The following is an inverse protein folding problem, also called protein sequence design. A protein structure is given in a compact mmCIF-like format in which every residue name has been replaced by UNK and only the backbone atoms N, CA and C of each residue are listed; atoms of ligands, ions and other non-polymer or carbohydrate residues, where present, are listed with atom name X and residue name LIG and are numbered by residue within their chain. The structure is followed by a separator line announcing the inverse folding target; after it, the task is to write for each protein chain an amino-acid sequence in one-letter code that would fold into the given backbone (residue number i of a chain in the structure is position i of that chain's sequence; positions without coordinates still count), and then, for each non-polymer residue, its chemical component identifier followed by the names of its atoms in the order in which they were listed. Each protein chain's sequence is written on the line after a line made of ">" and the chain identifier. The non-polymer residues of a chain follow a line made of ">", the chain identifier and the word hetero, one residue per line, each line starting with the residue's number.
data_IF_391033985859
#
_entry.id   IF_391033985859
#
_cell.length_a   1.000
_cell.length_b   1.000
_cell.length_c   1.000
_cell.angle_alpha   90.00
_cell.angle_beta   90.00
_cell.angle_gamma   90.00
#
_symmetry.space_group_name_H-M   'P 1'
#
loop_
_entity.id
_entity.type
_entity.pdbx_description
1 polymer ?
#
# COMPACT_ATOMS: atom_id res chain seq x y z
N UNK A 1 4.48 -5.56 -23.85
CA UNK A 1 4.76 -6.03 -23.17
C UNK A 1 6.26 -6.98 -23.41
N UNK A 2 7.03 -6.20 -23.95
CA UNK A 2 7.87 -7.17 -24.24
C UNK A 2 9.47 -7.14 -23.19
N UNK A 3 9.03 -7.36 -22.11
CA UNK A 3 10.37 -6.60 -21.19
C UNK A 3 10.65 -7.44 -19.94
N UNK A 4 10.20 -8.57 -19.91
CA UNK A 4 11.77 -9.26 -18.98
C UNK A 4 12.09 -10.16 -20.17
N UNK A 5 13.55 -10.45 -20.29
CA UNK A 5 14.34 -11.65 -20.80
C UNK A 5 13.62 -12.55 -20.59
N UNK A 6 12.75 -13.39 -21.86
CA UNK A 6 11.98 -14.33 -21.53
C UNK A 6 12.41 -16.00 -20.81
N UNK A 7 14.02 -15.85 -20.38
CA UNK A 7 13.80 -16.97 -20.18
C UNK A 7 14.49 -17.30 -18.73
N UNK A 8 14.98 -15.96 -18.05
CA UNK A 8 14.98 -15.36 -16.75
C UNK A 8 13.60 -15.92 -15.90
N UNK A 9 12.69 -15.25 -16.45
CA UNK A 9 11.01 -15.46 -16.13
C UNK A 9 10.55 -16.82 -16.45
N UNK A 10 10.76 -17.20 -17.34
CA UNK A 10 10.34 -18.52 -17.73
C UNK A 10 10.81 -19.59 -16.83
N UNK A 11 12.28 -19.67 -16.56
CA UNK A 11 12.69 -20.83 -15.77
C UNK A 11 12.66 -20.49 -14.43
N UNK A 12 11.93 -19.40 -13.98
CA UNK A 12 12.16 -18.85 -12.31
C UNK A 12 10.55 -19.40 -11.63
N UNK A 13 9.31 -19.53 -12.98
CA UNK A 13 8.14 -19.57 -12.32
C UNK A 13 8.04 -21.29 -12.44
N UNK A 14 7.57 -21.78 -11.33
CA UNK A 14 7.16 -23.37 -11.13
C UNK A 14 5.54 -23.25 -12.14
N UNK A 15 5.78 -24.02 -13.91
CA UNK A 15 4.38 -23.97 -14.27
C UNK A 15 3.60 -25.18 -13.20
N UNK A 16 2.00 -24.02 -13.00
CA UNK A 16 1.54 -24.70 -12.38
C UNK A 16 0.58 -25.46 -13.28
N UNK A 17 1.04 -26.61 -13.45
CA UNK A 17 0.40 -27.59 -14.33
C UNK A 17 -0.57 -28.27 -13.74
N UNK A 18 -1.41 -27.52 -13.60
CA UNK A 18 -3.26 -28.05 -13.24
C UNK A 18 -3.21 -29.84 -12.69
N UNK A 19 -2.93 -29.98 -14.02
CA UNK A 19 -2.99 -31.70 -14.52
C UNK A 19 -1.73 -32.04 -12.83
N UNK A 20 -0.75 -31.71 -12.74
CA UNK A 20 0.01 -32.60 -11.60
C UNK A 20 -0.11 -32.19 -10.22
N UNK A 21 -0.82 -30.99 -9.92
CA UNK A 21 -1.40 -31.18 -8.95
C UNK A 21 -3.10 -31.93 -8.68
N UNK A 22 -3.67 -32.20 -9.68
CA UNK A 22 -4.62 -32.62 -10.15
C UNK A 22 -4.46 -34.81 -9.41
N UNK A 23 -2.95 -34.75 -10.44
CA UNK A 23 -2.67 -36.41 -10.46
C UNK A 23 -2.10 -37.18 -9.15
N UNK A 24 -0.82 -35.65 -8.19
CA UNK A 24 -0.37 -35.96 -7.36
C UNK A 24 -1.65 -36.00 -5.83
N UNK A 25 -3.16 -35.90 -6.18
CA UNK A 25 -3.87 -36.05 -5.05
C UNK A 25 -4.50 -37.63 -5.37
N UNK A 26 -4.33 -38.44 -6.68
CA UNK A 26 -4.43 -39.85 -6.92
C UNK A 26 -3.46 -40.76 -6.64
N UNK A 27 -2.31 -40.63 -6.45
CA UNK A 27 -1.48 -41.33 -5.75
C UNK A 27 -1.13 -41.78 -4.38
N UNK A 28 -2.36 -41.88 -3.55
CA UNK A 28 -1.81 -42.46 -1.96
C UNK A 28 -2.75 -43.00 -1.93
N UNK A 29 -2.96 -44.67 -2.28
CA UNK A 29 -3.23 -45.39 -1.90
C UNK A 29 -2.18 -46.86 -2.40
N UNK A 30 -1.41 -47.42 -1.41
CA UNK A 30 -1.37 -48.60 -1.52
C UNK A 30 -1.43 -48.67 0.45
N UNK A 31 -2.27 -49.32 1.32
CA UNK A 31 -3.30 -50.06 0.93
C UNK A 31 -4.35 -50.06 2.06
N UNK A 32 -5.77 -50.87 2.12
CA UNK A 32 -6.76 -51.02 2.75
C UNK A 32 -7.50 -49.85 3.67
N UNK A 33 -8.25 -49.31 3.09
CA UNK A 33 -10.22 -49.55 3.16
C UNK A 33 -11.09 -48.93 2.75
N UNK A 34 -12.15 -49.37 1.85
CA UNK A 34 -13.47 -48.59 1.22
C UNK A 34 -14.14 -47.94 2.64
N UNK A 35 -13.34 -46.62 2.59
CA UNK A 35 -14.73 -45.76 2.79
C UNK A 35 -14.76 -44.71 1.55
N UNK A 36 -16.12 -44.41 1.16
CA UNK A 36 -16.20 -43.33 -0.01
C UNK A 36 -15.43 -41.66 0.86
N UNK A 37 -14.37 -41.19 0.74
CA UNK A 37 -14.36 -40.05 1.18
C UNK A 37 -14.16 -39.01 0.46
N UNK A 38 -15.23 -38.31 0.53
CA UNK A 38 -14.92 -36.60 -0.44
C UNK A 38 -13.51 -36.16 -0.01
N UNK A 39 -12.55 -36.47 -1.00
CA UNK A 39 -11.99 -35.97 -0.77
C UNK A 39 -11.83 -34.02 -0.96
N UNK A 40 -11.59 -33.55 0.23
CA UNK A 40 -12.27 -31.89 0.01
C UNK A 40 -11.32 -30.93 -1.14
N UNK A 41 -12.21 -30.20 -1.71
CA UNK A 41 -11.62 -28.87 -2.02
C UNK A 41 -10.52 -28.16 -1.49
N UNK A 42 -11.06 -28.00 -0.05
CA UNK A 42 -10.34 -27.16 0.14
C UNK A 42 -8.39 -27.65 0.98
N UNK A 43 -7.78 -28.80 0.47
CA UNK A 43 -6.70 -29.09 0.11
C UNK A 43 -5.81 -28.95 -1.02
N UNK A 44 -6.86 -28.89 -1.65
CA UNK A 44 -6.26 -28.38 -3.15
C UNK A 44 -6.03 -26.77 -3.05
N UNK A 45 -7.05 -26.48 -2.79
CA UNK A 45 -6.69 -24.67 -3.01
C UNK A 45 -5.56 -24.20 -1.63
N UNK A 46 -5.28 -25.18 -0.80
CA UNK A 46 -4.23 -24.72 -0.01
C UNK A 46 -2.39 -24.84 -0.68
N UNK A 47 -2.77 -25.95 -1.08
CA UNK A 47 -1.68 -26.27 -2.26
C UNK A 47 -1.05 -24.80 -3.20
N UNK A 48 -2.71 -24.98 -4.02
CA UNK A 48 -2.50 -23.82 -5.03
C UNK A 48 -2.25 -22.59 -4.22
N UNK A 49 -2.30 -22.15 -2.91
CA UNK A 49 -1.77 -20.71 -2.45
C UNK A 49 -0.80 -20.32 -1.98
N UNK A 50 -0.29 -21.94 -1.93
CA UNK A 50 1.33 -22.00 -1.30
C UNK A 50 2.21 -22.00 -2.89
N UNK A 51 1.65 -22.60 -3.60
CA UNK A 51 2.50 -22.07 -4.74
C UNK A 51 2.96 -20.81 -5.55
N UNK A 52 1.32 -20.56 -5.80
CA UNK A 52 1.32 -19.06 -5.93
C UNK A 52 1.61 -17.70 -5.41
N UNK A 53 2.14 -18.31 -3.48
CA UNK A 53 2.73 -17.24 -2.86
C UNK A 53 4.21 -18.06 -3.17
N UNK A 54 4.79 -18.83 -3.43
CA UNK A 54 6.31 -19.12 -3.78
C UNK A 54 6.40 -18.14 -5.18
N UNK A 55 5.51 -18.55 -6.56
CA UNK A 55 5.94 -18.27 -7.59
C UNK A 55 6.34 -16.46 -7.64
N UNK A 56 4.88 -15.64 -6.44
CA UNK A 56 5.10 -14.27 -6.95
C UNK A 56 6.07 -14.19 -5.85
N UNK A 57 6.71 -14.62 -5.27
CA UNK A 57 8.02 -14.01 -4.35
C UNK A 57 8.93 -14.19 -5.04
N UNK A 58 9.22 -14.97 -5.93
CA UNK A 58 10.29 -15.30 -6.81
C UNK A 58 10.05 -14.09 -8.18
N UNK A 59 9.05 -13.96 -8.60
CA UNK A 59 8.92 -12.94 -9.93
C UNK A 59 9.53 -11.81 -9.17
N UNK A 60 8.90 -11.04 -7.86
CA UNK A 60 9.20 -9.93 -7.24
C UNK A 60 10.54 -9.80 -7.25
N UNK A 61 11.03 -10.90 -6.59
CA UNK A 61 12.91 -10.64 -6.72
C UNK A 61 13.39 -10.15 -7.86
N UNK A 62 12.99 -10.56 -9.13
CA UNK A 62 13.54 -10.69 -10.32
C UNK A 62 12.89 -8.88 -10.74
N UNK A 63 11.79 -8.99 -10.80
CA UNK A 63 11.06 -7.33 -11.07
C UNK A 63 11.98 -6.64 -10.47
N UNK A 64 11.75 -6.23 -9.13
CA UNK A 64 12.80 -5.30 -8.30
C UNK A 64 14.11 -5.21 -8.55
N UNK A 65 14.64 -5.68 -9.06
CA UNK A 65 15.96 -6.14 -9.57
C UNK A 65 16.21 -4.77 -10.89
N UNK A 66 15.51 -5.55 -11.68
CA UNK A 66 15.36 -4.92 -12.92
C UNK A 66 14.67 -3.69 -13.15
N UNK A 67 13.42 -3.25 -12.19
CA UNK A 67 12.91 -2.11 -12.14
C UNK A 67 13.49 -0.72 -11.96
N UNK A 68 14.85 -1.32 -11.15
CA UNK A 68 15.60 -0.07 -10.41
C UNK A 68 17.11 0.32 -11.33
N UNK A 69 16.89 -0.38 -12.47
CA UNK A 69 17.93 -0.16 -13.49
C UNK A 69 17.31 1.00 -14.35
N UNK A 70 18.08 2.02 -14.74
CA UNK A 70 17.69 2.73 -15.82
C UNK A 70 17.39 2.23 -17.00
N UNK A 71 16.63 2.91 -17.85
CA UNK A 71 16.55 2.43 -18.75
C UNK A 71 17.37 3.54 -19.90
N UNK A 72 18.03 2.79 -20.34
CA UNK A 72 18.66 3.24 -21.55
C UNK A 72 18.33 3.72 -22.50
N UNK A 73 17.74 4.70 -22.74
CA UNK A 73 17.12 5.43 -24.17
C UNK A 73 16.80 4.15 -25.33
N UNK A 74 15.05 4.15 -24.91
CA UNK A 74 13.80 3.25 -25.85
C UNK A 74 13.01 4.33 -26.38
N UNK A 75 13.03 5.36 -25.93
CA UNK A 75 11.37 6.34 -26.25
C UNK A 75 11.62 7.10 -27.54
N UNK A 76 12.95 6.92 -27.67
CA UNK A 76 13.45 8.34 -29.43
C UNK A 76 12.76 8.13 -30.29
N UNK A 77 11.78 7.08 -30.72
CA UNK A 77 11.65 6.19 -32.44
C UNK A 77 10.12 5.77 -32.19
N UNK A 78 9.42 6.50 -32.05
CA UNK A 78 8.12 6.78 -32.08
C UNK A 78 7.43 8.64 -32.80
N UNK A 79 8.48 8.42 -33.65
CA UNK A 79 7.83 10.28 -33.99
C UNK A 79 7.73 9.21 -36.12
N UNK A 80 6.10 9.39 -36.03
CA UNK A 80 5.52 9.68 -37.06
C UNK A 80 6.46 9.71 -38.18
N UNK A 81 6.06 8.02 -39.42
CA UNK A 81 6.33 7.76 -40.50
C UNK A 81 5.07 8.61 -41.17
N UNK A 82 4.83 9.54 -41.18
CA UNK A 82 3.58 9.82 -41.92
C UNK A 82 4.11 9.65 -43.77
N UNK A 83 3.37 8.95 -44.50
CA UNK A 83 3.73 8.25 -45.97
C UNK A 83 3.18 9.51 -46.72
N UNK A 84 4.19 9.92 -47.75
CA UNK A 84 3.30 10.82 -48.87
C UNK A 84 4.77 10.56 -50.19
N UNK A 85 4.73 9.04 -50.70
CA UNK A 85 5.47 9.11 -52.36
C UNK A 85 4.74 10.22 -53.38
N UNK A 86 5.05 10.87 -53.82
CA UNK A 86 5.17 11.32 -55.17
C UNK A 86 6.20 11.79 -55.81
N UNK A 87 7.34 11.84 -56.40
CA UNK A 87 7.29 12.12 -57.82
C UNK A 87 8.13 12.96 -58.33
N UNK A 88 9.94 12.44 -58.74
CA UNK A 88 10.48 12.97 -59.87
C UNK A 88 11.75 14.00 -59.65
N UNK A 89 12.64 12.98 -60.01
CA UNK A 89 13.90 13.81 -60.75
C UNK A 89 14.61 15.81 -60.73
N UNK A 90 15.68 15.85 -60.28
CA UNK A 90 16.61 16.41 -61.24
C UNK A 90 17.66 16.92 -60.65
N UNK A 91 19.03 16.43 -61.27
CA UNK A 91 20.02 17.29 -61.36
C UNK A 91 20.68 18.14 -60.29
N UNK A 92 22.31 17.76 -60.27
CA UNK A 92 23.82 18.41 -60.14
C UNK A 92 23.44 19.95 -59.55
N UNK A 93 24.27 20.43 -58.27
CA UNK A 93 25.40 21.31 -58.82
C UNK A 93 25.55 22.01 -57.33
N UNK A 94 27.56 21.92 -56.72
CA UNK A 94 27.58 23.04 -56.55
C UNK A 94 27.24 23.54 -54.75
N UNK A 95 28.22 23.76 -54.02
CA UNK A 95 29.43 24.68 -53.52
C UNK A 95 28.57 26.25 -53.13
N UNK A 96 28.52 26.57 -51.86
CA UNK A 96 28.74 27.30 -51.30
C UNK A 96 28.72 27.64 -49.68
N UNK A 97 29.63 28.06 -49.08
CA UNK A 97 29.42 28.60 -48.01
C UNK A 97 28.98 29.74 -47.74
N UNK A 98 27.84 29.54 -46.61
CA UNK A 98 27.49 31.22 -45.50
C UNK A 98 27.29 30.98 -44.44
N UNK A 99 28.62 31.16 -43.85
CA UNK A 99 28.45 31.44 -42.10
C UNK A 99 27.01 33.07 -42.47
N UNK A 100 26.08 32.51 -41.34
CA UNK A 100 25.09 33.43 -40.83
C UNK A 100 24.60 33.14 -39.38
N UNK A 101 25.44 33.70 -38.64
CA UNK A 101 25.30 33.57 -36.86
C UNK A 101 23.96 33.64 -36.71
N UNK A 102 23.29 32.43 -35.61
CA UNK A 102 22.32 32.60 -34.96
C UNK A 102 22.73 32.35 -33.54
N UNK A 103 23.40 32.76 -32.83
CA UNK A 103 23.02 32.51 -31.48
C UNK A 103 22.30 32.52 -30.93
N UNK A 104 21.45 31.13 -30.86
CA UNK A 104 20.20 31.37 -30.17
C UNK A 104 20.78 30.70 -29.20
N UNK A 105 20.92 31.08 -28.02
CA UNK A 105 20.90 30.73 -26.51
C UNK A 105 20.24 30.13 -25.93
N UNK A 106 20.19 28.43 -26.06
CA UNK A 106 19.72 27.32 -25.62
C UNK A 106 20.61 27.09 -24.43
N UNK A 107 20.25 27.86 -23.48
CA UNK A 107 21.08 28.05 -22.14
C UNK A 107 19.27 26.59 -21.50
N UNK A 108 19.84 25.84 -20.93
CA UNK A 108 19.03 25.53 -20.21
C UNK A 108 18.29 24.20 -20.91
N UNK A 109 18.95 23.42 -21.39
CA UNK A 109 18.21 22.10 -21.38
C UNK A 109 18.37 21.76 -19.58
N UNK A 110 17.80 21.90 -18.84
CA UNK A 110 17.36 21.11 -17.70
C UNK A 110 17.31 19.54 -17.59
N UNK A 111 18.21 19.33 -16.69
CA UNK A 111 19.01 18.03 -15.97
C UNK A 111 17.46 16.71 -16.91
N UNK A 112 17.82 15.82 -17.34
CA UNK A 112 17.33 14.86 -18.14
C UNK A 112 16.91 14.21 -16.52
N UNK A 113 16.51 14.94 -15.92
CA UNK A 113 16.05 13.58 -14.91
C UNK A 113 15.46 12.18 -15.28
N UNK A 114 16.19 11.08 -15.67
CA UNK A 114 15.86 9.70 -15.93
C UNK A 114 14.48 9.09 -15.19
N UNK A 115 13.14 9.20 -16.22
CA UNK A 115 12.52 8.63 -15.25
C UNK A 115 12.94 7.29 -15.22
N UNK A 116 12.36 6.70 -13.74
CA UNK A 116 12.41 4.75 -14.10
C UNK A 116 10.83 4.49 -14.55
N UNK A 117 10.91 2.92 -14.73
CA UNK A 117 9.49 2.50 -14.78
C UNK A 117 8.88 2.10 -13.46
N UNK A 118 9.62 2.07 -12.28
CA UNK A 118 9.03 2.24 -11.16
C UNK A 118 8.20 3.60 -10.46
N UNK A 119 9.03 4.79 -11.41
CA UNK A 119 8.45 6.02 -11.23
C UNK A 119 6.76 5.92 -11.77
N UNK A 120 7.03 5.40 -13.17
CA UNK A 120 5.46 5.22 -13.86
C UNK A 120 4.78 4.63 -13.01
N UNK A 121 4.85 3.23 -12.49
CA UNK A 121 3.98 2.42 -11.64
C UNK A 121 3.82 3.16 -11.02
N UNK A 122 4.22 3.79 -9.61
CA UNK A 122 3.71 4.67 -8.18
C UNK A 122 3.23 5.30 -8.75
N UNK A 123 3.32 6.33 -9.87
CA UNK A 123 2.53 7.20 -10.70
C UNK A 123 0.67 6.95 -10.67
N UNK A 124 1.05 5.70 -11.30
CA UNK A 124 -0.11 5.16 -11.65
C UNK A 124 -1.10 4.85 -10.40
N UNK A 125 -0.39 4.22 -9.37
CA UNK A 125 -0.66 4.21 -8.28
C UNK A 125 -1.59 5.03 -7.34
N UNK A 126 -0.56 6.73 -7.36
CA UNK A 126 -0.88 7.48 -6.61
C UNK A 126 -2.28 7.97 -7.47
N UNK A 127 -2.78 7.76 -8.46
CA UNK A 127 -3.63 8.71 -9.32
C UNK A 127 -4.58 7.85 -9.29
N UNK A 128 -4.73 6.45 -9.06
CA UNK A 128 -6.29 5.78 -8.90
C UNK A 128 -6.22 5.65 -7.55
N UNK A 129 -5.57 5.95 -6.60
CA UNK A 129 -5.56 5.69 -5.40
C UNK A 129 -6.09 7.66 -4.91
N UNK A 130 -6.17 8.32 -5.74
CA UNK A 130 -6.64 9.74 -5.39
C UNK A 130 -8.26 9.42 -5.86
N UNK A 131 -8.45 8.99 -7.01
CA UNK A 131 -9.77 8.80 -8.14
C UNK A 131 -10.59 8.11 -6.50
N UNK A 132 -9.92 6.75 -5.86
CA UNK A 132 -10.84 6.11 -5.35
C UNK A 132 -11.09 6.87 -4.05
N UNK A 133 -10.40 7.63 -2.91
CA UNK A 133 -10.98 8.45 -2.18
C UNK A 133 -10.92 9.80 -2.15
N UNK A 134 -11.04 10.50 -3.60
CA UNK A 134 -12.28 10.99 -4.03
C UNK A 134 -13.42 10.58 -4.19
N UNK A 135 -13.90 9.39 -4.56
CA UNK A 135 -15.29 8.34 -5.23
C UNK A 135 -15.64 8.08 -3.75
N UNK A 136 -14.59 8.07 -2.26
CA UNK A 136 -15.16 7.18 -1.54
C UNK A 136 -15.56 8.91 -0.44
N UNK A 137 -15.74 9.76 -0.81
CA UNK A 137 -15.88 11.45 -0.29
C UNK A 137 -14.89 11.34 1.08
N UNK A 138 -13.41 10.75 0.88
CA UNK A 138 -12.74 10.81 2.01
C UNK A 138 -12.45 13.14 1.98
N UNK A 139 -12.84 13.39 3.45
CA UNK A 139 -12.44 14.59 2.99
C UNK A 139 -11.40 15.37 2.79
N UNK A 140 -11.53 16.55 1.64
CA UNK A 140 -10.18 17.27 0.90
C UNK A 140 -10.37 18.46 1.12
N UNK A 141 -8.66 18.79 1.74
CA UNK A 141 -8.10 19.72 2.19
C UNK A 141 -8.12 20.95 1.30
N UNK A 142 -9.42 22.28 1.68
CA UNK A 142 -8.90 23.22 0.22
C UNK A 142 -8.05 23.80 0.19
N UNK A 143 -7.03 24.00 0.91
CA UNK A 143 -5.54 24.21 0.09
C UNK A 143 -4.75 23.15 -0.89
N UNK A 144 -5.59 21.96 -1.15
CA UNK A 144 -4.71 21.09 -1.79
C UNK A 144 -4.67 21.37 -2.86
N UNK A 145 -5.63 22.39 -3.68
CA UNK A 145 -5.29 22.88 -5.61
C UNK A 145 -5.87 21.68 -6.21
N UNK A 146 -6.06 21.91 -7.53
CA UNK A 146 -6.37 20.88 -8.33
C UNK A 146 -4.90 19.91 -8.51
N UNK A 147 -5.90 18.40 -8.65
CA UNK A 147 -4.76 17.46 -8.63
C UNK A 147 -4.41 17.02 -10.32
N UNK A 148 -2.87 17.56 -10.25
CA UNK A 148 -2.35 17.44 -11.84
C UNK A 148 -2.27 15.50 -11.56
N UNK A 149 -2.89 15.42 -12.94
CA UNK A 149 -2.49 14.02 -13.75
C UNK A 149 -1.96 13.64 -14.37
N UNK A 150 -1.12 14.98 -15.34
CA UNK A 150 -0.12 14.82 -15.71
C UNK A 150 1.21 14.27 -14.84
N UNK A 151 1.39 14.94 -13.49
CA UNK A 151 2.53 15.08 -12.89
C UNK A 151 2.89 13.28 -13.11
N UNK A 152 4.60 13.35 -12.94
CA UNK A 152 5.25 11.98 -12.85
C UNK A 152 5.75 11.94 -11.53
N UNK A 153 5.58 11.17 -10.68
CA UNK A 153 6.55 11.21 -9.17
C UNK A 153 7.52 10.16 -9.12
N UNK A 154 8.45 10.62 -8.97
CA UNK A 154 10.06 10.09 -8.79
C UNK A 154 10.04 9.19 -7.52
N UNK A 155 9.71 7.69 -7.39
CA UNK A 155 9.23 6.74 -6.24
C UNK A 155 10.92 6.63 -5.48
N UNK A 156 11.07 6.71 -4.36
CA UNK A 156 12.30 6.36 -3.72
C UNK A 156 11.44 6.00 -2.36
N UNK A 157 12.05 4.67 -2.23
CA UNK A 157 12.15 4.07 -0.90
C UNK A 157 13.04 4.81 0.56
N UNK A 158 12.00 5.49 1.24
CA UNK A 158 12.20 6.34 2.20
C UNK A 158 12.31 6.21 3.69
N UNK A 159 13.08 5.05 3.81
CA UNK A 159 13.34 4.24 5.19
C UNK A 159 14.95 5.04 5.49
N UNK A 160 14.80 6.02 6.39
CA UNK A 160 16.12 6.13 7.03
C UNK A 160 16.62 6.55 8.32
N UNK A 161 17.21 5.16 8.74
CA UNK A 161 17.87 5.42 10.01
C UNK A 161 18.62 6.39 10.65
N UNK A 162 18.07 7.07 11.92
CA UNK A 162 18.13 8.45 12.51
C UNK A 162 19.20 8.06 13.66
N UNK A 163 20.01 9.49 14.24
CA UNK A 163 20.64 9.01 15.35
C UNK A 163 19.66 9.40 16.68
N UNK A 164 20.87 8.77 17.79
CA UNK A 164 19.47 8.81 19.30
C UNK A 164 19.52 10.48 19.61
N UNK A 165 20.29 11.76 19.03
CA UNK A 165 19.65 12.75 19.75
C UNK A 165 18.50 13.31 18.73
N UNK A 166 18.30 12.84 17.26
CA UNK A 166 17.12 13.44 16.47
C UNK A 166 15.87 12.53 17.24
N UNK A 167 16.18 11.32 17.31
CA UNK A 167 15.55 10.28 18.51
C UNK A 167 14.65 11.26 19.27
N UNK A 168 15.39 11.86 20.23
CA UNK A 168 15.08 12.63 21.63
C UNK A 168 14.03 13.80 21.27
N UNK A 169 14.56 14.32 20.14
CA UNK A 169 13.47 15.22 20.05
C UNK A 169 12.76 14.96 19.17
N UNK A 170 11.89 13.82 18.27
CA UNK A 170 10.87 13.30 17.99
C UNK A 170 9.88 12.70 19.26
N UNK A 171 10.80 12.54 20.43
CA UNK A 171 10.17 11.99 22.00
C UNK A 171 9.59 13.24 22.66
N UNK A 172 9.84 14.12 22.20
CA UNK A 172 10.05 15.55 23.25
C UNK A 172 8.42 16.04 23.44
N UNK A 173 8.20 16.00 21.88
CA UNK A 173 7.06 16.32 21.05
C UNK A 173 6.01 15.71 21.52
N UNK A 174 6.63 14.26 21.98
CA UNK A 174 5.11 13.46 22.92
C UNK A 174 4.64 13.78 24.24
N UNK A 175 6.15 14.12 24.74
CA UNK A 175 6.26 14.20 26.61
C UNK A 175 7.27 13.23 26.91
N UNK A 176 7.81 12.54 26.05
CA UNK A 176 8.35 11.55 26.50
C UNK A 176 10.18 11.84 26.51
N UNK A 177 10.57 11.92 27.61
CA UNK A 177 12.32 11.99 28.37
C UNK A 177 12.73 11.46 28.45
N UNK A 178 12.73 9.52 28.90
CA UNK A 178 13.20 8.59 29.60
C UNK A 178 13.00 7.72 27.93
N UNK A 179 13.83 7.06 27.53
CA UNK A 179 13.63 5.72 26.79
C UNK A 179 14.69 5.37 26.57
N UNK A 180 14.80 3.79 26.35
CA UNK A 180 16.07 2.95 26.21
C UNK A 180 16.86 3.35 24.61
N UNK A 181 18.28 3.98 25.20
CA UNK A 181 18.86 4.41 24.01
C UNK A 181 19.71 3.21 23.01
N UNK A 182 19.85 1.93 23.20
CA UNK A 182 20.12 1.13 22.40
C UNK A 182 19.21 0.41 21.30
N UNK A 183 18.00 1.07 21.21
CA UNK A 183 16.88 1.06 19.91
C UNK A 183 17.81 1.55 18.66
N UNK A 184 18.04 0.95 17.50
CA UNK A 184 18.10 1.28 16.36
C UNK A 184 16.92 1.91 15.82
N UNK A 185 17.24 3.52 16.12
CA UNK A 185 15.48 4.45 15.41
C UNK A 185 15.47 4.35 13.75
N UNK A 186 14.50 4.48 13.31
CA UNK A 186 14.21 4.90 12.05
C UNK A 186 12.69 5.98 11.91
N UNK A 187 12.81 6.47 10.75
CA UNK A 187 11.75 7.09 9.80
C UNK A 187 11.32 6.92 8.51
N UNK A 188 10.42 7.38 8.29
CA UNK A 188 9.83 7.28 6.76
C UNK A 188 9.95 8.30 6.50
N UNK A 189 9.63 9.15 6.80
CA UNK A 189 9.50 10.87 6.14
C UNK A 189 10.02 11.59 7.61
N UNK A 190 10.93 12.36 6.93
CA UNK A 190 11.31 13.79 7.72
C UNK A 190 10.68 14.68 8.13
N UNK A 191 9.81 15.52 8.31
CA UNK A 191 9.15 16.70 8.44
C UNK A 191 10.66 17.47 9.23
N UNK A 192 11.27 17.02 10.20
CA UNK A 192 12.38 17.68 10.57
C UNK A 192 13.34 18.60 9.77
N UNK A 193 13.11 17.75 8.67
CA UNK A 193 14.51 18.27 7.38
C UNK A 193 13.96 19.09 6.73
N UNK A 194 12.49 19.17 6.38
CA UNK A 194 11.99 19.69 5.41
C UNK A 194 11.42 21.27 5.22
N UNK A 195 12.68 22.54 5.05
CA UNK A 195 12.55 23.58 5.35
C UNK A 195 12.32 23.73 3.94
N UNK A 196 11.43 23.01 3.16
CA UNK A 196 11.00 22.93 1.98
C UNK A 196 9.93 22.43 1.54
N UNK A 197 8.98 21.79 2.49
CA UNK A 197 7.59 21.44 2.67
C UNK A 197 7.18 21.47 3.64
N UNK A 198 5.89 22.84 3.47
CA UNK A 198 5.44 23.21 4.13
C UNK A 198 4.82 23.27 5.36
N UNK A 199 5.06 21.86 5.67
CA UNK A 199 4.96 20.97 6.72
C UNK A 199 5.48 22.06 7.91
N UNK A 200 5.63 23.22 8.35
CA UNK A 200 6.41 23.47 9.58
C UNK A 200 5.40 22.92 10.75
N UNK A 201 6.28 22.25 11.55
CA UNK A 201 6.05 22.03 13.05
C UNK A 201 6.17 23.32 13.39
N UNK A 202 5.18 23.83 13.72
CA UNK A 202 5.54 25.36 13.84
C UNK A 202 5.88 25.06 15.45
N UNK A 203 6.78 25.50 16.32
CA UNK A 203 6.86 25.12 17.59
C UNK A 203 6.33 25.96 18.21
N UNK A 204 5.62 26.97 18.15
CA UNK A 204 5.49 28.07 18.97
C UNK A 204 3.85 28.54 19.21
N UNK A 205 3.11 27.56 17.84
CA UNK A 205 1.54 27.42 18.00
C UNK A 205 0.76 26.65 18.54
N UNK A 206 0.98 26.68 20.10
CA UNK A 206 -0.01 26.46 20.94
C UNK A 206 -1.39 27.24 20.87
N UNK A 207 -1.51 28.01 20.45
CA UNK A 207 -2.75 28.97 20.51
C UNK A 207 -3.15 29.48 19.17
N UNK A 208 -2.65 29.16 18.21
CA UNK A 208 -3.54 29.29 16.41
C UNK A 208 -3.33 27.74 16.06
N UNK A 209 -4.01 27.04 16.73
CA UNK A 209 -5.04 26.33 15.91
C UNK A 209 -6.14 27.48 15.09
N UNK A 210 -5.78 27.22 14.03
CA UNK A 210 -6.75 28.30 12.62
C UNK A 210 -8.08 27.84 13.17
N UNK A 211 -8.82 28.97 13.68
CA UNK A 211 -9.80 29.16 13.71
C UNK A 211 -11.07 29.29 12.39
N UNK A 212 -10.25 28.96 11.16
CA UNK A 212 -10.66 28.81 10.06
C UNK A 212 -10.69 27.24 9.64
N UNK A 213 -11.74 26.47 9.40
CA UNK A 213 -11.85 25.12 9.19
C UNK A 213 -12.04 24.09 9.59
N UNK A 214 -12.50 23.83 10.87
CA UNK A 214 -12.36 23.19 11.55
C UNK A 214 -13.39 21.27 10.76
N UNK A 215 -12.14 21.10 9.19
CA UNK A 215 -12.34 20.35 8.55
C UNK A 215 -11.35 18.89 9.51
N UNK A 216 -11.80 17.62 9.85
CA UNK A 216 -11.17 16.86 10.43
C UNK A 216 -10.91 15.62 9.15
N UNK A 217 -10.34 14.48 9.28
CA UNK A 217 -10.67 13.30 8.25
C UNK A 217 -11.78 12.74 8.96
N UNK A 218 -12.71 12.26 7.34
CA UNK A 218 -13.94 11.65 8.13
C UNK A 218 -13.94 10.22 7.67
N UNK A 219 -12.66 9.72 7.63
CA UNK A 219 -12.23 8.06 7.98
C UNK A 219 -10.90 7.90 8.81
N UNK A 220 -11.38 7.11 9.36
CA UNK A 220 -10.33 6.01 9.63
C UNK A 220 -9.38 5.40 8.94
N UNK A 221 -8.16 5.05 8.53
CA UNK A 221 -7.53 4.53 7.62
C UNK A 221 -6.16 3.82 8.58
N UNK A 222 -6.61 2.79 7.84
CA UNK A 222 -5.78 1.43 8.53
C UNK A 222 -4.80 1.01 7.37
N UNK A 223 -3.49 1.53 7.66
CA UNK A 223 -2.05 1.23 6.57
C UNK A 223 -1.34 0.63 7.09
N UNK A 224 -0.65 -0.40 6.15
CA UNK A 224 0.58 -1.13 6.52
C UNK A 224 1.73 -0.32 6.64
N UNK A 225 2.74 -0.63 7.32
CA UNK A 225 4.31 -0.18 6.83
C UNK A 225 4.76 -1.12 6.31
N UNK A 226 5.32 -0.75 4.80
CA UNK A 226 5.74 -1.66 3.47
C UNK A 226 6.95 -1.78 4.32
N UNK A 227 7.11 -3.60 4.22
CA UNK A 227 8.75 -3.96 3.80
C UNK A 227 9.14 -3.38 2.05
N UNK A 228 10.27 -3.96 2.33
CA UNK A 228 11.13 -4.13 0.61
C UNK A 228 9.87 -4.91 -0.41
N UNK A 229 9.11 -5.51 -0.05
CA UNK A 229 8.63 -6.61 -0.97
C UNK A 229 7.02 -6.06 -0.57
N UNK A 230 6.78 -5.26 -0.51
CA UNK A 230 5.23 -4.69 -0.32
C UNK A 230 5.35 -3.17 -1.22
N UNK A 231 3.82 -3.27 -2.19
CA UNK A 231 3.98 -1.49 -2.43
C UNK A 231 4.22 -0.86 -1.28
N UNK A 232 4.69 0.34 -1.79
CA UNK A 232 5.25 1.68 -0.51
C UNK A 232 4.09 2.62 -0.45
N UNK A 233 3.11 2.03 0.27
CA UNK A 233 2.01 2.72 0.75
C UNK A 233 2.00 3.94 0.92
N UNK A 234 3.35 4.38 2.26
CA UNK A 234 3.50 5.48 2.88
C UNK A 234 3.92 6.23 2.13
N UNK A 235 4.86 5.74 0.73
CA UNK A 235 5.00 7.02 -0.36
C UNK A 235 3.44 7.53 -0.96
N UNK A 236 2.54 6.86 -1.24
CA UNK A 236 1.24 7.01 -1.80
C UNK A 236 0.57 7.97 -1.26
N UNK A 237 0.68 7.85 0.15
CA UNK A 237 -0.19 8.77 0.66
C UNK A 237 0.97 10.18 1.04
N UNK A 238 2.03 10.02 1.53
CA UNK A 238 2.81 11.17 1.65
C UNK A 238 2.29 12.01 0.09
N UNK A 239 2.52 11.68 -0.98
CA UNK A 239 1.78 12.57 -2.73
C UNK A 239 0.80 13.13 -2.42
N UNK A 240 -0.31 11.99 -1.42
CA UNK A 240 -1.99 12.76 -1.55
C UNK A 240 -2.10 13.49 -0.15
N UNK A 241 -0.95 13.32 0.57
CA UNK A 241 -1.02 14.65 2.19
C UNK A 241 -1.76 15.59 2.01
N UNK A 242 -1.63 16.44 0.80
CA UNK A 242 -1.86 18.10 0.84
C UNK A 242 -2.99 17.62 0.32
N UNK A 243 -3.84 16.43 -0.10
CA UNK A 243 -4.99 16.81 -1.12
C UNK A 243 -6.27 16.26 0.10
N UNK A 244 -5.68 15.28 0.95
CA UNK A 244 -6.87 14.99 2.08
C UNK A 244 -6.30 14.90 3.14
N UNK A 245 -7.05 14.58 4.26
CA UNK A 245 -7.46 14.87 5.60
C UNK A 245 -7.10 13.32 6.21
N UNK A 246 -6.16 12.57 6.90
CA UNK A 246 -5.72 11.04 7.07
C UNK A 246 -5.60 11.07 8.24
N UNK A 247 -6.68 10.52 8.99
CA UNK A 247 -6.26 9.92 10.38
C UNK A 247 -6.28 8.01 10.28
N UNK A 248 -4.65 8.15 10.55
CA UNK A 248 -3.69 7.28 10.00
C UNK A 248 -3.62 6.16 11.40
N UNK A 249 -3.89 5.02 11.00
CA UNK A 249 -3.58 3.63 12.23
C UNK A 249 -2.74 2.79 11.30
N UNK A 250 -2.11 2.01 11.97
CA UNK A 250 -0.47 0.82 11.99
C UNK A 250 -1.16 -0.79 12.39
N UNK A 251 -1.02 -1.64 11.79
CA UNK A 251 -1.25 -3.22 12.35
C UNK A 251 0.03 -3.36 13.11
N UNK A 252 -0.22 -3.53 14.49
CA UNK A 252 0.61 -4.50 15.17
C UNK A 252 -0.29 -5.68 15.77
N UNK A 253 1.25 -6.72 15.19
CA UNK A 253 0.69 -8.20 15.34
C UNK A 253 0.99 -8.87 16.68
N UNK A 254 -0.09 -9.33 17.57
CA UNK A 254 -0.66 -9.63 18.85
C UNK A 254 0.47 -11.36 18.54
N UNK A 255 0.15 -12.31 19.96
CA UNK A 255 0.83 -13.22 20.01
C UNK A 255 -0.24 -14.45 19.97
N UNK A 256 -1.71 -14.13 19.78
CA UNK A 256 -2.67 -14.44 19.30
C UNK A 256 -2.32 -15.05 17.59
N UNK A 257 -1.64 -14.23 16.73
CA UNK A 257 -1.69 -14.01 15.21
C UNK A 257 -2.72 -13.00 15.11
N UNK A 258 -3.30 -12.08 15.84
CA UNK A 258 -4.57 -10.87 15.50
C UNK A 258 -3.39 -9.63 15.25
N UNK A 259 -4.47 -8.71 14.95
CA UNK A 259 -3.92 -6.99 15.32
C UNK A 259 -4.62 -6.67 15.88
N UNK A 260 -4.09 -5.36 16.26
CA UNK A 260 -4.35 -4.01 16.81
C UNK A 260 -3.86 -3.08 15.82
N UNK A 261 -4.85 -2.30 15.54
CA UNK A 261 -4.58 -0.69 14.75
C UNK A 261 -4.19 0.12 15.74
N UNK A 262 -3.13 0.23 16.00
CA UNK A 262 -1.68 1.88 16.60
C UNK A 262 -2.20 3.10 15.92
N UNK A 263 -2.71 4.37 16.42
CA UNK A 263 -2.35 5.47 15.87
C UNK A 263 -1.26 5.86 15.45
N UNK A 264 -0.60 6.69 14.22
CA UNK A 264 0.31 6.36 13.19
C UNK A 264 0.26 8.03 12.92
N UNK A 265 1.33 8.74 13.38
CA UNK A 265 1.56 9.83 12.50
C UNK A 265 2.91 10.40 11.68
N UNK A 266 1.95 10.80 10.29
CA UNK A 266 3.37 10.23 9.00
C UNK A 266 4.30 11.53 9.04
N UNK A 267 4.32 12.54 10.23
CA UNK A 267 4.85 13.10 9.85
C UNK A 267 6.13 13.43 11.35
N UNK A 268 5.63 12.79 12.21
CA UNK A 268 6.57 12.44 13.61
C UNK A 268 6.39 10.74 14.09
N UNK A 269 7.19 9.96 12.57
CA UNK A 269 6.85 8.41 12.81
C UNK A 269 7.96 7.76 13.08
N UNK A 270 8.62 8.38 14.93
CA UNK A 270 9.55 7.08 15.06
C UNK A 270 9.75 5.91 15.11
N UNK A 271 10.37 5.11 13.87
CA UNK A 271 10.18 3.41 14.21
C UNK A 271 11.14 2.98 14.84
N UNK A 272 11.36 1.70 14.84
CA UNK A 272 12.08 0.54 15.23
C UNK A 272 11.83 -0.64 14.70
N UNK A 273 12.82 -1.38 13.90
CA UNK A 273 12.98 -2.43 13.16
C UNK A 273 13.05 -3.39 14.08
N UNK A 274 11.85 -4.52 14.15
CA UNK A 274 11.80 -5.55 15.22
C UNK A 274 11.99 -6.86 14.13
N UNK A 275 11.72 -8.11 14.85
CA UNK A 275 11.42 -9.17 14.12
C UNK A 275 11.37 -9.31 12.67
N UNK A 276 12.04 -10.29 12.07
CA UNK A 276 11.20 -10.35 10.43
C UNK A 276 11.68 -9.17 9.54
N UNK A 277 12.31 -7.60 9.91
CA UNK A 277 12.59 -6.60 9.32
C UNK A 277 11.43 -5.82 9.16
N UNK A 278 10.81 -6.10 10.17
CA UNK A 278 9.28 -5.30 10.02
C UNK A 278 9.52 -4.19 10.84
N UNK A 279 9.25 -2.46 10.30
CA UNK A 279 8.81 -1.45 11.31
C UNK A 279 7.67 -1.46 12.01
N UNK A 280 7.99 -1.06 13.60
CA UNK A 280 6.96 -0.99 14.82
C UNK A 280 7.16 0.57 15.42
N UNK A 281 5.89 1.17 14.85
CA UNK A 281 6.09 2.40 15.80
C UNK A 281 6.60 2.41 17.37
N UNK A 282 7.89 3.24 17.33
CA UNK A 282 8.21 2.96 18.84
C UNK A 282 7.58 3.48 19.75
N UNK A 283 6.01 4.65 19.68
CA UNK A 283 5.44 5.02 20.71
C UNK A 283 4.36 3.62 21.24
N UNK A 284 4.34 3.00 19.95
CA UNK A 284 3.66 1.38 20.76
C UNK A 284 4.40 1.16 21.71
N UNK A 285 5.84 0.48 21.26
CA UNK A 285 6.35 0.01 22.44
C UNK A 285 6.67 0.82 23.72
N UNK A 286 6.46 2.01 23.80
CA UNK A 286 7.06 3.02 24.86
C UNK A 286 5.28 2.97 25.69
N UNK A 287 4.06 3.27 25.03
CA UNK A 287 3.19 2.84 25.47
C UNK A 287 2.96 1.92 26.46
N UNK A 288 2.84 0.12 25.43
CA UNK A 288 2.36 -0.86 25.72
C UNK A 288 3.35 -1.42 27.14
N UNK A 289 4.71 -0.72 26.99
CA UNK A 289 5.44 -1.03 28.30
C UNK A 289 4.46 0.16 29.46
N UNK A 290 4.08 0.79 29.38
CA UNK A 290 3.50 1.88 30.79
C UNK A 290 1.87 0.97 31.38
N UNK A 291 1.36 0.37 30.11
CA UNK A 291 -0.12 -0.41 30.30
C UNK A 291 0.15 -1.39 30.44
N UNK A 292 1.58 -2.26 30.69
CA UNK A 292 1.71 -3.46 31.02
C UNK A 292 2.41 -3.08 32.85
N UNK A 293 2.58 -2.28 32.88
CA UNK A 293 3.32 -1.66 34.38
C UNK A 293 2.21 -1.73 35.21
N UNK A 294 0.91 -0.75 34.82
CA UNK A 294 -0.16 -0.55 35.27
C UNK A 294 -1.01 -1.97 35.02
N UNK A 295 -0.62 -3.10 34.57
CA UNK A 295 -1.57 -4.11 34.51
C UNK A 295 -3.16 -4.09 33.80
N UNK A 296 -2.91 -3.12 32.98
CA UNK A 296 -4.38 -2.89 31.92
C UNK A 296 -4.09 -3.45 30.65
N UNK A 297 -4.64 -3.07 30.07
CA UNK A 297 -4.73 -3.67 28.07
C UNK A 297 -5.14 -2.42 27.27
N UNK A 298 -4.88 -2.04 26.39
CA UNK A 298 -5.41 -0.87 25.67
C UNK A 298 -6.95 -1.51 25.49
N UNK A 299 -7.70 -0.06 25.53
CA UNK A 299 -9.12 -0.25 24.81
C UNK A 299 -8.92 -0.35 23.25
N UNK A 300 -9.73 -1.29 23.11
CA UNK A 300 -10.29 -1.11 21.50
C UNK A 300 -11.26 -1.53 20.98
N UNK A 301 -11.75 -0.95 19.92
CA UNK A 301 -13.06 -1.09 19.18
C UNK A 301 -13.19 -1.97 18.57
N UNK A 302 -14.56 -2.00 18.21
CA UNK A 302 -15.02 -3.39 17.19
C UNK A 302 -14.03 -3.77 16.25
N UNK A 303 -13.28 -2.99 15.71
CA UNK A 303 -12.76 -2.93 14.71
C UNK A 303 -11.16 -3.41 15.15
N UNK A 304 -10.67 -3.21 16.68
CA UNK A 304 -9.32 -3.13 16.63
C UNK A 304 -8.83 -2.26 17.06
N UNK A 305 -9.17 -1.32 16.36
CA UNK A 305 -8.73 -0.16 16.43
C UNK A 305 -8.87 0.68 18.23
N UNK A 306 -7.58 0.94 18.18
CA UNK A 306 -6.99 2.20 19.86
C UNK A 306 -7.33 3.07 20.22
N UNK A 307 -8.68 2.41 20.94
CA UNK A 307 -9.76 4.46 21.36
C UNK A 307 -8.99 5.10 22.76
N UNK A 308 -7.98 4.59 23.39
CA UNK A 308 -7.11 5.05 24.33
C UNK A 308 -7.03 6.67 23.93
N UNK A 309 -6.96 7.41 24.40
CA UNK A 309 -6.00 8.97 24.48
C UNK A 309 -5.13 8.58 24.56
N UNK A 310 -3.90 8.75 23.86
CA UNK A 310 -2.34 8.67 23.91
C UNK A 310 -1.75 9.84 23.24
N UNK A 311 -0.87 10.64 24.25
CA UNK A 311 -0.49 12.20 24.04
C UNK A 311 -1.76 12.87 23.03
N UNK A 312 -1.36 13.46 22.14
CA UNK A 312 -2.41 14.25 21.48
C UNK A 312 -3.28 13.64 20.93
N UNK A 313 -3.17 11.97 20.64
CA UNK A 313 -4.27 11.22 19.67
C UNK A 313 -5.19 11.06 20.51
N UNK A 314 -6.57 11.66 20.00
CA UNK A 314 -7.87 10.92 20.34
C UNK A 314 -8.69 10.19 19.34
N UNK A 315 -9.36 9.47 19.50
CA UNK A 315 -9.95 9.14 18.70
C UNK A 315 -11.39 8.95 18.43
N UNK A 316 -11.89 9.19 17.40
CA UNK A 316 -12.92 9.56 16.86
C UNK A 316 -13.95 8.42 15.82
N UNK A 317 -14.84 7.72 16.44
CA UNK A 317 -15.78 7.11 15.98
C UNK A 317 -16.10 7.30 14.38
N UNK A 318 -15.33 6.92 13.13
CA UNK A 318 -15.40 7.13 11.78
C UNK A 318 -15.71 5.81 10.95
N UNK A 319 -16.01 6.42 9.65
CA UNK A 319 -15.94 5.17 8.43
C UNK A 319 -14.42 4.69 8.50
N UNK A 320 -14.06 2.95 8.26
CA UNK A 320 -12.93 2.65 8.49
C UNK A 320 -12.62 2.08 6.63
N UNK A 321 -11.07 2.76 6.52
CA UNK A 321 -10.68 1.95 5.14
C UNK A 321 -9.56 0.83 5.51
N UNK A 322 -9.54 -0.10 5.37
CA UNK A 322 -8.12 -1.03 5.88
C UNK A 322 -7.60 -1.75 4.18
N UNK A 323 -5.99 -0.89 4.23
CA UNK A 323 -5.78 -1.20 3.43
C UNK A 323 -4.68 -2.52 3.86
N UNK A 324 -5.06 -3.67 2.89
CA UNK A 324 -4.22 -5.21 3.23
C UNK A 324 -3.19 -5.11 2.42
N UNK A 325 -1.94 -5.25 3.01
CA UNK A 325 -0.39 -5.71 2.52
C UNK A 325 -1.05 -7.63 1.55
N UNK A 326 -0.35 -7.77 0.46
CA UNK A 326 -0.76 -8.79 -0.44
C UNK A 326 0.42 -8.76 -1.50
N UNK A 327 0.51 -10.17 -1.21
CA UNK A 327 1.80 -11.02 -2.14
C UNK A 327 1.28 -10.70 -3.90
N UNK A 328 0.21 -12.00 -3.61
CA UNK A 328 -1.17 -12.00 -5.31
C UNK A 328 -2.33 -11.79 -4.97
N UNK A 329 -2.69 -11.41 -5.78
CA UNK A 329 -4.25 -11.88 -6.24
C UNK A 329 -5.17 -12.04 -7.18
N UNK A 330 -6.35 -12.41 -7.36
CA UNK A 330 -6.75 -12.51 -8.58
C UNK A 330 -8.48 -11.80 -8.80
N UNK A 331 -8.44 -12.23 -10.21
CA UNK A 331 -9.91 -11.52 -10.56
C UNK A 331 -11.21 -11.49 -9.56
N UNK A 332 -11.06 -12.21 -8.58
CA UNK A 332 -12.07 -12.42 -7.76
C UNK A 332 -11.90 -11.75 -6.08
N UNK A 333 -11.38 -10.86 -6.25
CA UNK A 333 -10.73 -10.10 -5.24
C UNK A 333 -10.29 -10.88 -3.44
N UNK A 334 -9.94 -11.97 -4.64
CA UNK A 334 -9.09 -12.68 -3.35
C UNK A 334 -7.97 -12.52 -3.25
N UNK A 335 -7.11 -12.39 -2.18
CA UNK A 335 -5.57 -12.38 -2.13
C UNK A 335 -4.62 -13.66 -1.55
N UNK A 336 -3.48 -13.15 -1.79
CA UNK A 336 -2.58 -14.27 -0.85
C UNK A 336 -1.36 -12.98 -0.15
N UNK A 337 -1.59 -13.16 1.47
CA UNK A 337 -0.87 -12.83 2.36
C UNK A 337 0.47 -13.48 2.49
N UNK A 338 1.27 -12.85 3.49
CA UNK A 338 2.21 -14.00 4.11
C UNK A 338 2.57 -15.14 4.61
N UNK A 339 1.02 -15.36 4.89
CA UNK A 339 0.62 -16.93 4.89
C UNK A 339 0.30 -17.55 6.42
N UNK A 340 0.25 -16.14 7.76
CA UNK A 340 -0.01 -15.83 8.89
C UNK A 340 -1.58 -16.01 9.07
N UNK A 341 -2.12 -15.37 8.09
CA UNK A 341 -4.10 -14.98 8.19
C UNK A 341 -4.27 -14.04 9.46
N UNK A 342 -3.38 -12.62 9.45
CA UNK A 342 -3.32 -12.24 10.56
C UNK A 342 -4.69 -11.13 10.36
N UNK A 343 -5.04 -10.33 8.94
CA UNK A 343 -5.86 -10.05 8.89
C UNK A 343 -7.34 -10.58 8.55
N UNK A 344 -7.35 -12.54 7.54
CA UNK A 344 -8.24 -12.71 7.77
C UNK A 344 -9.08 -13.31 9.14
N UNK A 345 -7.78 -13.86 10.49
CA UNK A 345 -8.46 -14.10 11.36
C UNK A 345 -9.65 -12.45 11.99
N UNK A 346 -8.53 -11.49 12.19
CA UNK A 346 -9.02 -10.07 12.67
C UNK A 346 -10.25 -9.11 12.06
N UNK A 347 -10.75 -9.53 10.89
CA UNK A 347 -11.53 -9.10 10.41
C UNK A 347 -12.85 -10.09 10.27
N UNK A 348 -12.50 -11.24 10.05
CA UNK A 348 -13.46 -12.17 9.68
C UNK A 348 -14.35 -12.49 10.87
N UNK A 349 -14.38 -12.39 12.26
CA UNK A 349 -14.64 -12.76 13.28
C UNK A 349 -15.96 -11.85 13.79
N UNK A 350 -15.69 -10.39 13.37
CA UNK A 350 -16.18 -9.03 13.33
C UNK A 350 -17.39 -9.47 12.01
N UNK A 351 -17.14 -9.65 11.13
CA UNK A 351 -18.46 -10.03 9.89
C UNK A 351 -19.61 -10.34 10.53
N UNK A 352 -19.00 -11.26 11.51
CA UNK A 352 -20.45 -12.44 11.49
C UNK A 352 -20.66 -11.48 13.01
N UNK A 353 -20.01 -11.02 13.84
CA UNK A 353 -20.63 -10.12 14.83
C UNK A 353 -21.38 -9.18 14.62
N UNK A 354 -21.14 -8.46 13.81
CA UNK A 354 -21.86 -7.07 13.09
C UNK A 354 -23.33 -7.53 12.26
N UNK A 355 -23.24 -8.59 11.50
CA UNK A 355 -23.93 -9.82 11.00
C UNK A 355 -25.65 -9.96 11.73
N UNK A 356 -25.06 -10.49 13.10
CA UNK A 356 -25.43 -10.98 14.18
C UNK A 356 -26.47 -9.92 14.96
N UNK A 357 -25.97 -8.81 15.14
CA UNK A 357 -26.23 -7.22 15.78
C UNK A 357 -27.17 -6.88 15.23
N UNK A 358 -27.22 -6.88 13.71
CA UNK A 358 -27.81 -6.86 12.35
C UNK A 358 -29.38 -7.25 12.43
N UNK A 359 -29.50 -8.69 12.51
CA UNK A 359 -30.02 -9.66 12.72
C UNK A 359 -31.29 -9.18 13.99
N UNK A 360 -30.66 -9.19 15.14
CA UNK A 360 -30.94 -9.10 16.12
C UNK A 360 -32.10 -7.50 16.85
N UNK A 361 -31.08 -6.35 15.92
CA UNK A 361 -31.94 -4.99 15.95
C UNK A 361 -32.72 -5.21 14.84
N UNK A 362 -33.04 -5.95 14.17
CA UNK A 362 -34.10 -5.95 13.02
C UNK A 362 -35.22 -6.85 13.82
N UNK A 363 -35.27 -7.53 14.28
CA UNK A 363 -36.48 -7.80 15.52
C UNK A 363 -36.84 -7.23 16.91
N UNK A 364 -35.90 -5.57 16.69
CA UNK A 364 -36.47 -4.90 17.98
C UNK A 364 -36.70 -3.60 17.26
N UNK A 365 -36.69 -3.32 16.45
CA UNK A 365 -37.61 -2.23 15.49
C UNK A 365 -38.05 -2.27 14.44
N UNK A 366 -38.78 -2.24 14.32
CA UNK A 366 -39.83 -2.68 12.89
C UNK A 366 -40.27 -1.01 12.64
N UNK A 367 -39.78 -0.05 12.85
CA UNK A 367 -39.99 0.95 12.18
C UNK A 367 -38.77 2.38 12.62
N UNK A 368 -37.85 2.31 12.18
CA UNK A 368 -36.69 2.85 12.24
C UNK A 368 -35.79 3.16 10.92
N UNK A 369 -35.33 4.39 10.42
CA UNK A 369 -34.61 4.50 9.56
C UNK A 369 -33.66 3.56 9.46
N UNK A 370 -33.09 3.09 8.14
CA UNK A 370 -31.47 2.32 7.39
C UNK A 370 -30.83 2.56 8.19
N UNK A 371 -30.49 1.95 9.60
CA UNK A 371 -28.80 2.61 10.13
C UNK A 371 -28.31 1.69 9.04
N UNK A 372 -27.85 3.17 8.43
CA UNK A 372 -26.39 2.87 7.83
C UNK A 372 -25.23 2.64 8.32
N UNK A 373 -25.15 1.02 8.37
CA UNK A 373 -24.16 0.19 9.32
C UNK A 373 -22.94 0.89 8.32
N UNK A 374 -22.28 1.28 9.20
CA UNK A 374 -20.84 1.76 8.52
C UNK A 374 -19.75 0.48 8.54
N UNK A 375 -19.97 0.61 7.16
CA UNK A 375 -19.38 -0.61 6.07
C UNK A 375 -18.12 -0.14 6.44
N UNK A 376 -16.95 -1.02 6.44
CA UNK A 376 -15.61 -1.15 6.19
C UNK A 376 -15.18 -1.43 4.73
N UNK A 377 -14.23 -0.55 4.11
CA UNK A 377 -13.61 -0.58 2.92
C UNK A 377 -12.81 -1.79 3.16
N UNK A 378 -11.89 -2.62 2.31
CA UNK A 378 -10.86 -3.46 1.86
C UNK A 378 -10.52 -3.28 1.31
N UNK A 379 -8.89 -2.43 1.22
CA UNK A 379 -8.38 -2.50 -0.23
C UNK A 379 -6.83 -3.16 -0.33
N UNK A 380 -6.75 -3.68 -1.18
CA UNK A 380 -5.76 -3.78 -1.59
C UNK A 380 -4.62 -3.33 -2.60
N UNK A 381 -3.04 -3.06 -2.59
CA UNK A 381 -2.46 -1.98 -3.62
C UNK A 381 -1.41 -3.63 -4.52
N UNK A 382 -1.65 -3.40 -5.61
CA UNK A 382 -0.49 -4.78 -6.13
C UNK A 382 -0.03 -3.91 -7.58
N UNK A 383 0.39 -4.39 -7.89
CA UNK A 383 1.09 -4.49 -9.63
C UNK A 383 0.45 -5.98 -10.63
N UNK A 384 0.05 -5.78 -11.74
CA UNK A 384 -0.02 -6.63 -12.84
C UNK A 384 -0.17 -7.66 -12.78
N UNK A 385 1.52 -7.51 -12.74
CA UNK A 385 2.13 -8.85 -12.38
C UNK A 385 1.84 -9.70 -11.46
N UNK A 386 1.47 -9.04 -10.75
CA UNK A 386 0.43 -10.09 -9.15
C UNK A 386 -0.20 -10.73 -9.74
N UNK A 387 -1.24 -10.53 -10.66
CA UNK A 387 -2.45 -10.44 -10.93
C UNK A 387 -2.73 -12.47 -11.00
N UNK A 388 -3.50 -12.85 -10.80
CA UNK A 388 -3.23 -14.61 -11.15
C UNK A 388 -5.04 -15.17 -11.82
N UNK A 389 -5.26 -15.68 -12.25
CA UNK A 389 -6.28 -15.85 -13.02
C UNK A 389 -6.50 -17.47 -12.94
N UNK A 390 -6.31 -17.50 -11.33
CA UNK A 390 -6.68 -18.93 -10.43
C UNK A 390 -7.56 -18.97 -9.20
N UNK A 391 -8.16 -19.70 -8.67
CA UNK A 391 -9.29 -20.01 -7.64
C UNK A 391 -8.48 -20.43 -6.22
N UNK A 392 -7.97 -19.83 -5.62
CA UNK A 392 -7.24 -20.47 -4.65
C UNK A 392 -7.64 -19.44 -3.14
N UNK A 393 -8.94 -19.41 -2.93
CA UNK A 393 -9.32 -19.08 -2.25
C UNK A 393 -10.20 -20.20 -1.13
N UNK A 394 -9.54 -19.79 0.19
CA UNK A 394 -9.96 -21.11 1.23
C UNK A 394 -11.20 -20.17 2.01
N UNK A 395 -12.01 -20.82 2.49
CA UNK A 395 -13.15 -20.39 2.93
C UNK A 395 -13.29 -19.71 4.50
N UNK A 396 -11.85 -19.54 4.96
CA UNK A 396 -11.55 -18.60 6.55
C UNK A 396 -10.79 -17.61 5.45
N UNK A 397 -10.77 -17.28 4.32
CA UNK A 397 -10.12 -15.89 3.48
C UNK A 397 -11.42 -14.89 3.53
N UNK A 398 -10.74 -13.61 3.68
CA UNK A 398 -11.72 -12.25 3.62
C UNK A 398 -11.48 -12.20 2.13
N UNK A 399 -12.37 -11.87 1.32
CA UNK A 399 -12.54 -10.80 -0.02
C UNK A 399 -12.12 -9.45 0.17
N UNK A 400 -11.36 -8.90 -0.61
CA UNK A 400 -10.97 -7.22 -0.95
C UNK A 400 -12.87 -6.88 -1.66
N UNK A 401 -12.34 -5.43 -1.43
CA UNK A 401 -13.81 -4.45 -1.79
C UNK A 401 -13.11 -4.30 -3.38
N UNK A 402 -11.69 -3.71 -2.89
CA UNK A 402 -11.37 -3.13 -3.92
C UNK A 402 -9.60 -3.32 -4.46
N UNK A 403 -9.47 -3.62 -5.41
CA UNK A 403 -7.99 -3.86 -5.58
C UNK A 403 -7.46 -2.41 -6.64
N UNK A 404 -6.80 -2.17 -6.19
CA UNK A 404 -6.20 -1.19 -7.23
C UNK A 404 -4.54 -1.62 -7.68
N UNK A 405 -4.45 -1.83 -8.79
CA UNK A 405 -2.83 -1.85 -9.39
C UNK A 405 -2.53 -0.55 -10.13
N UNK A 406 -1.44 -0.50 -11.71
CA UNK A 406 -0.96 0.81 -11.64
C UNK A 406 -2.00 0.72 -13.72
N UNK A 407 -2.99 -0.33 -14.01
CA UNK A 407 -3.72 -0.15 -15.10
C UNK A 407 -4.92 -0.07 -14.57
N UNK A 408 -5.54 -0.46 -13.75
CA UNK A 408 -6.84 -0.24 -13.44
C UNK A 408 -7.55 -0.41 -12.06
N UNK A 409 -8.53 -0.05 -11.72
CA UNK A 409 -8.92 -0.13 -10.30
C UNK A 409 -10.39 -1.12 -10.32
N UNK A 410 -10.38 -2.07 -9.48
CA UNK A 410 -10.83 -3.44 -9.57
C UNK A 410 -12.20 -3.16 -8.03
N UNK A 411 -13.28 -3.48 -8.56
CA UNK A 411 -14.46 -3.09 -7.74
C UNK A 411 -14.90 -4.73 -7.45
N UNK A 412 -15.05 -5.66 -6.55
CA UNK A 412 -15.96 -6.93 -6.41
C UNK A 412 -17.16 -6.57 -5.64
N UNK A 413 -18.33 -6.67 -6.41
CA UNK A 413 -19.35 -6.61 -5.36
C UNK A 413 -20.02 -7.70 -5.02
N UNK A 414 -20.22 -8.58 -3.91
CA UNK A 414 -20.41 -9.74 -3.16
C UNK A 414 -21.46 -9.82 -2.64
#
# INVERSE_FOLDING_TARGET
>A
MNMLCSDDYKNSITTIDLNDCFKNCGNSTSNNSYTNGTISHSNNNRIIKCIVRENAKKIRGIVFKHWITPKKDAFSKCAYTAETNFDEETKQSRLSRSTSGCTCGCKDAESNERTFYIDYLYTQLIRHMYIILSTLNVEKKEKGGEFNFSKIYSYTYNYKQIETRDAKEYLRYYGIHDFDQNFSFFTYYNACSSKNHGIKIEKDDKDKRDKTNDKKSNFNMCIYLPTKKEVDILFIIEKLYDFFYFDLYVPITTKENDLIFFPFDLANNLLVKHEFNIYVPFLYIYFNSQVKKEKRTFHLNSFNIVTDTLSYFTFEEKRTIFFIPLIAYNKYGCRVGSGKGYYDRTLKDKQHEEQRKKEQMKYQYSSCKEIETKRHIKIGLSFDIFLYDINFSEHTDITLDYIINEKNIFHFLF
#
